data_IF_107485342608
#
_entry.id   IF_107485342608
#
_cell.length_a   1.000
_cell.length_b   1.000
_cell.length_c   1.000
_cell.angle_alpha   90.00
_cell.angle_beta   90.00
_cell.angle_gamma   90.00
#
_symmetry.space_group_name_H-M   'P 1'
#
loop_
_entity.id
_entity.type
_entity.pdbx_description
1 polymer ?
#
# COMPACT_ATOMS: atom_id res chain seq x y z
N UNK A 1 8.07 14.42 2.34
CA UNK A 1 7.29 13.41 1.80
C UNK A 1 7.84 12.17 2.34
N UNK A 2 7.29 11.31 2.39
CA UNK A 2 7.09 9.57 2.47
C UNK A 2 8.10 9.19 1.67
N UNK A 3 8.97 7.83 2.02
CA UNK A 3 9.79 7.36 1.56
C UNK A 3 8.99 5.59 1.65
N UNK A 4 9.04 5.53 0.24
CA UNK A 4 8.26 3.91 -0.08
C UNK A 4 9.18 3.10 1.51
N UNK A 5 10.22 3.07 1.64
CA UNK A 5 10.43 2.43 3.29
C UNK A 5 9.69 2.72 4.48
N UNK A 6 9.51 3.88 4.35
CA UNK A 6 8.63 4.46 5.26
C UNK A 6 6.92 3.94 5.48
N UNK A 7 6.17 3.46 4.07
CA UNK A 7 4.97 3.12 3.82
C UNK A 7 5.33 1.40 4.14
N UNK A 8 6.38 1.01 3.55
CA UNK A 8 6.74 -0.77 4.13
C UNK A 8 6.66 -0.61 5.08
N UNK A 9 7.16 -0.10 6.33
CA UNK A 9 7.32 -0.60 7.78
C UNK A 9 6.16 0.36 8.02
N UNK A 10 5.16 1.03 7.77
CA UNK A 10 3.91 1.15 8.23
C UNK A 10 3.43 -0.06 8.09
N UNK A 11 2.71 -0.56 6.84
CA UNK A 11 2.50 -1.92 6.19
C UNK A 11 2.77 -3.53 7.39
N UNK A 12 3.92 -3.45 7.45
CA UNK A 12 4.48 -4.33 8.39
C UNK A 12 3.96 -4.20 10.04
N UNK A 13 3.86 -2.84 10.73
CA UNK A 13 3.29 -2.26 11.55
C UNK A 13 1.72 -2.99 11.94
N UNK A 14 1.21 -2.98 10.86
CA UNK A 14 -0.49 -3.84 10.97
C UNK A 14 -0.38 -5.07 10.94
N UNK A 15 0.57 -6.01 11.48
CA UNK A 15 0.50 -7.39 11.63
C UNK A 15 -0.15 -8.43 10.70
N UNK A 16 -0.12 -7.79 9.44
CA UNK A 16 -1.07 -8.83 8.35
C UNK A 16 -0.37 -9.52 8.35
N UNK A 17 1.15 -9.74 7.81
CA UNK A 17 2.07 -10.78 8.16
C UNK A 17 3.51 -10.14 8.74
N UNK A 18 4.17 -11.91 9.06
CA UNK A 18 5.16 -10.76 9.59
C UNK A 18 6.44 -9.89 9.21
N UNK A 19 7.14 -9.31 9.71
CA UNK A 19 7.84 -8.55 9.14
C UNK A 19 8.61 -8.73 7.99
N UNK A 20 9.02 -9.74 8.23
CA UNK A 20 10.31 -10.17 7.23
C UNK A 20 9.31 -10.53 6.10
N UNK A 21 8.31 -10.47 6.12
CA UNK A 21 7.48 -11.40 4.28
C UNK A 21 7.28 -9.99 3.65
N UNK A 22 7.22 -8.53 4.39
CA UNK A 22 6.43 -7.19 3.69
C UNK A 22 8.04 -6.69 2.97
N UNK A 23 8.18 -6.11 1.99
CA UNK A 23 9.48 -5.47 1.06
C UNK A 23 8.95 -4.22 0.23
N UNK A 24 9.93 -3.89 0.28
CA UNK A 24 10.02 -2.42 -0.34
C UNK A 24 10.55 -2.40 -1.86
N UNK A 25 9.62 -2.23 -2.92
CA UNK A 25 9.95 -2.12 -3.92
C UNK A 25 10.01 -3.19 -4.84
N UNK A 26 10.46 -4.56 -4.46
CA UNK A 26 10.83 -5.79 -5.07
C UNK A 26 10.58 -6.57 -4.10
N UNK A 27 9.94 -7.91 -4.39
CA UNK A 27 9.39 -9.05 -3.53
C UNK A 27 10.97 -9.71 -3.82
N UNK A 28 11.73 -10.10 -2.84
CA UNK A 28 12.67 -11.21 -2.99
C UNK A 28 12.85 -12.53 -2.34
N UNK A 29 12.73 -13.38 -3.37
CA UNK A 29 12.74 -14.92 -3.20
C UNK A 29 11.31 -15.40 -3.10
N UNK A 30 10.34 -14.36 -3.44
CA UNK A 30 9.15 -14.45 -3.94
C UNK A 30 8.50 -15.56 -2.76
N UNK A 31 8.55 -15.41 -1.63
CA UNK A 31 8.53 -16.56 -0.65
C UNK A 31 6.61 -16.41 -0.71
N UNK A 32 5.60 -17.88 -0.35
CA UNK A 32 4.52 -17.35 -0.58
C UNK A 32 4.13 -16.55 1.21
N UNK A 33 2.45 -16.08 1.05
CA UNK A 33 2.14 -14.92 1.75
C UNK A 33 3.16 -13.88 2.35
N UNK A 34 3.66 -13.23 1.16
CA UNK A 34 4.15 -12.09 1.31
C UNK A 34 3.69 -11.01 0.75
N UNK A 35 4.44 -9.60 0.96
CA UNK A 35 3.69 -8.35 0.76
C UNK A 35 4.53 -7.39 -0.04
N UNK A 36 4.72 -6.62 -1.33
CA UNK A 36 5.23 -5.95 -2.24
C UNK A 36 4.88 -4.39 -1.62
N UNK A 37 5.20 -3.83 -1.55
CA UNK A 37 5.06 -2.29 -1.35
C UNK A 37 5.81 -1.64 -2.70
N UNK A 38 4.77 -0.78 -3.35
CA UNK A 38 5.68 -0.37 -4.94
C UNK A 38 5.00 1.06 -5.05
N UNK A 39 5.36 1.94 -5.90
CA UNK A 39 5.28 3.10 -5.79
C UNK A 39 4.64 3.20 -7.26
N UNK A 40 3.24 3.54 -7.17
CA UNK A 40 2.41 3.15 -8.25
C UNK A 40 3.31 4.07 -9.54
N UNK A 41 2.77 3.28 -10.75
CA UNK A 41 3.43 3.67 -11.88
C UNK A 41 3.13 4.31 -12.62
N UNK A 42 1.87 5.05 -12.26
CA UNK A 42 1.19 6.22 -13.01
C UNK A 42 0.50 7.11 -11.94
N UNK A 43 0.91 8.36 -11.52
CA UNK A 43 0.79 9.40 -10.59
C UNK A 43 0.12 10.16 -10.85
N UNK A 44 -0.86 10.91 -10.47
CA UNK A 44 -2.00 11.84 -10.63
C UNK A 44 -0.65 13.24 -10.24
N UNK A 45 -1.10 14.23 -11.21
CA UNK A 45 -1.30 15.64 -11.21
C UNK A 45 -1.06 16.17 -9.42
N UNK A 46 -0.22 17.19 -9.18
CA UNK A 46 -0.42 17.30 -7.68
C UNK A 46 -1.36 18.61 -7.30
N UNK A 47 -2.23 18.21 -6.13
CA UNK A 47 -3.27 19.13 -6.00
C UNK A 47 -2.69 20.84 -5.34
N UNK A 48 -3.18 21.63 -5.96
CA UNK A 48 -2.50 22.78 -5.17
C UNK A 48 -3.41 23.77 -5.59
N UNK A 49 -3.81 24.61 -4.29
CA UNK A 49 -4.75 25.23 -3.71
C UNK A 49 -4.35 26.50 -4.30
N UNK A 50 -5.63 27.35 -4.96
CA UNK A 50 -5.19 28.45 -5.75
C UNK A 50 -4.46 30.14 -5.05
N UNK A 51 -4.37 29.34 -3.63
CA UNK A 51 -2.79 30.55 -3.20
C UNK A 51 -1.54 29.97 -3.25
N UNK A 52 -1.50 28.86 -3.41
CA UNK A 52 -0.38 28.13 -4.11
C UNK A 52 0.19 27.53 -2.56
N UNK A 53 1.35 26.27 -2.81
CA UNK A 53 1.46 25.11 -2.39
C UNK A 53 1.84 25.65 -0.55
N UNK A 54 1.85 26.60 -0.54
CA UNK A 54 2.50 26.93 1.27
C UNK A 54 0.83 26.42 1.90
N UNK A 55 -0.40 26.65 1.52
CA UNK A 55 -1.48 26.53 2.06
C UNK A 55 -1.97 25.45 1.93
N UNK A 56 -1.30 23.85 1.11
CA UNK A 56 -1.72 22.60 1.25
C UNK A 56 -0.90 22.13 2.13
N UNK A 57 -2.12 21.37 3.12
CA UNK A 57 -2.02 20.98 4.32
C UNK A 57 -1.62 19.43 4.19
N UNK A 58 -1.81 19.13 3.26
CA UNK A 58 -1.99 17.57 3.01
C UNK A 58 -0.72 17.07 1.94
N UNK A 59 -0.04 16.03 1.68
CA UNK A 59 0.28 14.95 0.70
C UNK A 59 -0.24 13.53 0.78
N UNK A 60 -0.08 13.43 -0.76
CA UNK A 60 -0.71 12.22 -1.01
C UNK A 60 0.76 11.48 -1.15
N UNK A 61 0.73 10.19 -0.94
CA UNK A 61 1.72 9.24 -1.57
C UNK A 61 0.55 7.86 -1.96
N UNK A 62 0.85 7.60 -2.99
CA UNK A 62 0.45 7.25 -4.53
C UNK A 62 0.61 5.51 -4.32
N UNK A 63 0.60 4.45 -3.77
CA UNK A 63 1.20 3.53 -3.79
C UNK A 63 0.55 2.23 -4.48
N UNK A 64 1.04 0.81 -4.84
CA UNK A 64 0.67 -0.32 -5.19
C UNK A 64 0.97 -1.56 -4.19
N UNK A 65 0.11 -2.14 -3.71
CA UNK A 65 0.31 -3.34 -2.61
C UNK A 65 0.38 -4.47 -3.85
N UNK A 66 1.07 -5.38 -3.45
CA UNK A 66 1.16 -6.55 -4.23
C UNK A 66 1.01 -7.82 -3.40
N UNK A 67 0.02 -8.11 -3.30
CA UNK A 67 -0.05 -9.48 -2.53
C UNK A 67 0.43 -10.87 -3.63
N UNK A 68 1.18 -11.55 -2.87
CA UNK A 68 1.92 -13.02 -3.23
C UNK A 68 1.61 -13.85 -2.53
N UNK A 69 0.85 -14.61 -2.45
CA UNK A 69 -0.09 -15.52 -1.42
C UNK A 69 0.47 -16.79 -1.58
N UNK A 70 -0.54 -17.81 -2.26
CA UNK A 70 -0.55 -19.34 -2.36
C UNK A 70 -1.11 -19.62 -3.76
N UNK A 71 -0.90 -21.06 -3.58
CA UNK A 71 -1.53 -21.50 -5.03
C UNK A 71 -3.19 -21.87 -4.69
N UNK A 72 -4.05 -21.19 -4.03
CA UNK A 72 -5.09 -21.25 -3.44
C UNK A 72 -5.98 -19.69 -3.91
N UNK A 73 -7.01 -19.58 -5.34
CA UNK A 73 -7.30 -18.65 -5.55
C UNK A 73 -8.21 -17.78 -4.32
N UNK A 74 -8.74 -18.99 -3.90
CA UNK A 74 -9.81 -18.31 -3.03
C UNK A 74 -9.06 -17.73 -1.30
N UNK A 75 -8.56 -18.45 -1.32
CA UNK A 75 -7.42 -18.13 0.16
C UNK A 75 -6.78 -16.53 -0.28
N UNK A 76 -6.34 -16.67 -1.62
CA UNK A 76 -5.79 -15.24 -2.16
C UNK A 76 -6.67 -14.33 -2.06
N UNK A 77 -7.28 -14.54 -2.36
CA UNK A 77 -8.58 -13.60 -2.39
C UNK A 77 -8.84 -12.73 -0.98
N UNK A 78 -9.53 -14.12 -0.43
CA UNK A 78 -10.06 -13.71 1.09
C UNK A 78 -8.63 -12.88 1.75
N UNK A 79 -7.56 -13.11 1.90
CA UNK A 79 -6.38 -12.87 2.56
C UNK A 79 -6.13 -10.99 1.81
N UNK A 80 -6.30 -10.47 0.65
CA UNK A 80 -6.37 -9.65 0.37
C UNK A 80 -7.11 -8.90 0.39
N UNK A 81 -8.69 -9.17 0.40
CA UNK A 81 -9.69 -8.29 1.18
C UNK A 81 -9.50 -7.96 2.32
N UNK A 82 -8.97 -9.46 3.10
CA UNK A 82 -8.31 -8.45 4.60
C UNK A 82 -7.58 -7.45 4.76
N UNK A 83 -6.67 -7.83 3.98
CA UNK A 83 -5.89 -6.12 3.81
C UNK A 83 -6.45 -5.45 3.59
N UNK A 84 -7.08 -5.34 2.68
CA UNK A 84 -8.07 -4.02 2.07
C UNK A 84 -8.71 -3.42 3.27
N UNK A 85 -9.52 -3.94 4.07
CA UNK A 85 -10.20 -3.83 4.20
C UNK A 85 -9.41 -3.03 5.95
N UNK A 86 -8.27 -3.65 6.05
CA UNK A 86 -7.41 -3.25 7.08
C UNK A 86 -6.56 -2.06 6.95
N UNK A 87 -6.47 -1.75 5.55
CA UNK A 87 -5.92 -0.54 5.36
C UNK A 87 -6.93 0.54 5.04
N UNK A 88 -8.43 0.38 4.29
CA UNK A 88 -9.13 1.05 4.25
C UNK A 88 -9.61 1.52 5.75
N UNK A 89 -9.50 0.69 6.92
CA UNK A 89 -10.71 1.50 8.48
C UNK A 89 -8.83 1.91 9.16
N UNK A 90 -7.78 2.47 8.70
CA UNK A 90 -6.53 3.23 9.45
C UNK A 90 -6.85 4.51 9.28
N UNK A 91 -6.73 5.30 10.13
CA UNK A 91 -7.13 6.85 10.74
C UNK A 91 -6.13 7.31 11.82
N UNK A 92 -5.51 8.14 11.78
CA UNK A 92 -4.62 9.03 12.38
C UNK A 92 -3.01 8.01 12.79
N UNK A 93 -2.65 7.63 12.01
CA UNK A 93 -1.22 6.79 12.27
C UNK A 93 -0.28 6.95 11.66
N UNK A 94 1.32 6.84 12.25
CA UNK A 94 2.39 7.25 12.33
C UNK A 94 2.47 6.12 11.12
N UNK A 95 3.43 7.34 10.03
CA UNK A 95 3.89 7.11 9.03
C UNK A 95 5.34 7.64 8.73
N UNK A 96 6.70 7.12 8.74
CA UNK A 96 8.22 7.75 8.69
C UNK A 96 8.15 8.60 10.09
N UNK A 97 8.06 10.13 9.73
CA UNK A 97 7.65 11.14 10.59
C UNK A 97 6.85 11.94 10.73
N UNK A 98 6.00 11.82 9.72
CA UNK A 98 4.65 12.33 9.33
C UNK A 98 3.30 11.25 10.10
N UNK A 99 2.45 12.36 10.32
CA UNK A 99 1.23 11.49 10.95
C UNK A 99 0.24 11.52 9.57
N UNK A 100 0.12 9.89 9.48
CA UNK A 100 -1.01 9.46 8.19
C UNK A 100 -2.43 9.69 8.66
N UNK A 101 -3.15 10.27 7.97
CA UNK A 101 -4.66 10.70 8.63
C UNK A 101 -5.43 9.80 7.95
N UNK A 102 -5.42 9.07 6.77
CA UNK A 102 -6.42 8.02 6.13
C UNK A 102 -6.33 7.67 5.04
N UNK A 103 -6.45 6.54 4.50
CA UNK A 103 -6.11 6.35 3.36
C UNK A 103 -7.21 6.06 2.23
N UNK A 104 -7.53 6.67 0.90
CA UNK A 104 -8.41 6.23 0.46
C UNK A 104 -7.92 4.94 -0.70
N UNK A 105 -9.04 4.14 -1.04
CA UNK A 105 -8.66 3.16 -1.71
C UNK A 105 -8.95 3.23 -3.26
N UNK A 106 -7.59 2.92 -4.17
CA UNK A 106 -7.93 3.39 -5.68
C UNK A 106 -8.55 2.44 -6.31
N UNK A 107 -9.27 1.66 -5.86
CA UNK A 107 -10.13 0.83 -6.59
C UNK A 107 -11.48 -0.06 -5.32
N UNK A 108 -12.41 -0.17 -6.04
CA UNK A 108 -13.35 -0.80 -5.16
C UNK A 108 -13.09 -1.90 -4.32
N UNK A 109 -12.31 -2.96 -4.81
CA UNK A 109 -11.55 -3.91 -4.84
C UNK A 109 -10.49 -4.34 -5.00
N UNK A 110 -9.82 -5.40 -4.22
CA UNK A 110 -8.84 -5.79 -5.14
C UNK A 110 -8.47 -6.54 -6.60
N UNK A 111 -7.62 -6.39 -7.04
CA UNK A 111 -7.43 -7.08 -8.81
C UNK A 111 -6.83 -7.94 -8.73
N UNK A 112 -7.04 -8.92 -9.21
CA UNK A 112 -6.62 -10.61 -10.04
C UNK A 112 -5.10 -10.15 -10.69
N UNK A 113 -4.18 -10.45 -10.85
CA UNK A 113 -3.03 -10.26 -11.81
C UNK A 113 -2.39 -11.43 -12.12
N UNK A 114 -3.68 -12.47 -11.83
CA UNK A 114 -3.09 -13.89 -12.58
C UNK A 114 -2.20 -14.91 -11.53
N UNK A 115 -1.44 -15.36 -11.70
CA UNK A 115 -0.51 -16.41 -11.09
C UNK A 115 1.00 -16.33 -11.95
N UNK A 116 2.24 -16.38 -10.32
CA UNK A 116 3.55 -16.29 -11.34
C UNK A 116 3.98 -17.72 -11.95
N UNK A 117 4.91 -17.92 -12.10
CA UNK A 117 5.63 -18.77 -12.79
C UNK A 117 5.79 -20.33 -12.34
N UNK A 118 5.30 -19.70 -10.83
CA UNK A 118 5.09 -21.19 -9.67
C UNK A 118 3.71 -21.43 -9.32
N UNK A 119 2.16 -20.84 -10.21
CA UNK A 119 1.12 -21.36 -9.83
C UNK A 119 0.96 -20.10 -8.51
N UNK A 120 1.52 -19.44 -8.23
CA UNK A 120 1.35 -18.72 -6.82
C UNK A 120 0.15 -17.65 -7.47
N UNK A 121 -0.69 -17.29 -7.10
CA UNK A 121 -1.99 -16.13 -6.93
C UNK A 121 -1.47 -14.98 -6.35
N UNK A 122 -1.69 -13.91 -6.98
CA UNK A 122 -0.60 -12.99 -7.09
C UNK A 122 -2.41 -11.36 -7.31
N UNK A 123 -2.39 -10.61 -6.07
CA UNK A 123 -3.70 -9.68 -6.38
C UNK A 123 -2.85 -8.07 -5.87
N UNK A 124 -3.42 -7.36 -6.37
CA UNK A 124 -2.69 -6.13 -6.67
C UNK A 124 -4.02 -4.98 -5.50
N UNK A 125 -3.21 -4.20 -4.92
CA UNK A 125 -4.38 -2.58 -4.26
C UNK A 125 -3.31 -1.80 -4.37
N UNK A 126 -4.46 -0.35 -4.89
CA UNK A 126 -4.00 0.76 -5.09
C UNK A 126 -4.58 1.31 -4.00
N UNK A 127 -3.36 1.90 -3.00
CA UNK A 127 -4.03 3.11 -2.20
C UNK A 127 -3.08 4.58 -1.96
N UNK A 128 -4.19 5.17 -1.70
CA UNK A 128 -3.98 6.60 -1.62
C UNK A 128 -3.72 7.07 -0.31
N UNK A 129 -2.45 7.20 0.72
CA UNK A 129 -2.18 7.62 1.81
C UNK A 129 -2.30 9.16 2.13
N UNK A 130 -3.17 9.64 2.44
CA UNK A 130 -2.72 11.59 3.13
C UNK A 130 -2.42 11.48 4.19
N UNK A 131 -1.37 12.19 4.57
CA UNK A 131 -0.39 12.47 5.23
C UNK A 131 -0.33 14.05 5.68
N UNK A 132 -0.43 14.54 6.45
CA UNK A 132 -0.37 15.76 7.25
C UNK A 132 1.10 16.16 6.25
N UNK A 133 1.62 17.65 5.81
CA UNK A 133 2.62 18.20 5.42
C UNK A 133 3.73 18.52 6.48
N UNK A 134 4.79 18.68 6.27
CA UNK A 134 5.39 18.39 7.35
C UNK A 134 6.01 20.49 6.12
N UNK A 135 6.41 21.42 7.41
CA UNK A 135 6.84 22.52 6.93
C UNK A 135 7.98 23.19 6.91
#
# INVERSE_FOLDING_TARGET
MVLLSDVRDFVASLGFVEDEYVYSGKLEDKKNKSIGVYNRKINTAQSIPFGGLKLKSFGIKQISILVHWNRSQRETEKATIKLFNLLQNQRDFSIGQVKGKFILMGMNEPQSVDTDDNGIYEYVIWCDIYYEREE
#
